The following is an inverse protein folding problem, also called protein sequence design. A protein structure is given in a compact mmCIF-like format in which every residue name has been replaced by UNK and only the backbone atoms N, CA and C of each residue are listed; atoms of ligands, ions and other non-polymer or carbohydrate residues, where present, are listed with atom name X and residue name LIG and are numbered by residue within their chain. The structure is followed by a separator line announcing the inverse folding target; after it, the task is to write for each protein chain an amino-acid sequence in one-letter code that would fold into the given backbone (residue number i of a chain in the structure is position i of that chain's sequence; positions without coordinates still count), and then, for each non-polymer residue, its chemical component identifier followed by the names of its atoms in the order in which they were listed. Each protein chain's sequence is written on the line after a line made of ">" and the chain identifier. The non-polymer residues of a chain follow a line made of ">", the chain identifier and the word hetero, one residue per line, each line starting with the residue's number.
data_IF_432123794346
#
_entry.id   IF_432123794346
#
_cell.length_a   1.000
_cell.length_b   1.000
_cell.length_c   1.000
_cell.angle_alpha   90.00
_cell.angle_beta   90.00
_cell.angle_gamma   90.00
#
_symmetry.space_group_name_H-M   'P 1'
#
loop_
_entity.id
_entity.type
_entity.pdbx_description
1 polymer ?
#
# COMPACT_ATOMS: atom_id res chain seq x y z
N UNK A 1 -50.52 22.43 70.04
CA UNK A 1 -49.97 21.00 70.34
C UNK A 1 -50.13 20.66 69.05
N UNK A 2 -49.60 19.20 68.75
CA UNK A 2 -49.72 18.29 67.90
C UNK A 2 -48.88 18.12 66.81
N UNK A 3 -47.50 17.20 67.06
CA UNK A 3 -46.54 17.23 66.12
C UNK A 3 -47.18 16.00 64.99
N UNK A 4 -46.53 16.28 63.80
CA UNK A 4 -46.42 14.66 63.23
C UNK A 4 -45.01 15.37 61.89
N UNK A 5 -44.09 14.84 62.06
CA UNK A 5 -43.40 13.33 61.62
C UNK A 5 -42.91 13.87 60.42
N UNK A 6 -41.78 13.46 60.31
CA UNK A 6 -40.73 13.70 59.00
C UNK A 6 -41.67 12.45 58.05
N UNK A 7 -40.95 12.85 56.38
CA UNK A 7 -40.76 12.19 55.65
C UNK A 7 -39.70 13.14 54.52
N UNK A 8 -38.42 12.72 55.10
CA UNK A 8 -37.44 13.01 53.71
C UNK A 8 -37.60 12.25 52.58
N UNK A 9 -37.82 12.87 51.33
CA UNK A 9 -37.55 11.45 50.17
C UNK A 9 -36.10 11.45 50.15
N UNK A 10 -35.72 10.84 51.07
CA UNK A 10 -34.52 9.90 51.02
C UNK A 10 -34.39 9.89 48.59
N UNK A 11 -33.43 10.62 48.36
CA UNK A 11 -33.13 10.43 46.94
C UNK A 11 -31.89 8.93 47.23
N UNK A 12 -32.38 8.09 47.04
CA UNK A 12 -31.68 6.94 46.75
C UNK A 12 -31.40 7.07 44.98
N UNK A 13 -30.26 7.20 45.07
CA UNK A 13 -28.99 7.01 44.47
C UNK A 13 -28.93 5.48 43.73
N UNK A 14 -29.68 5.47 43.06
CA UNK A 14 -30.06 3.88 42.11
C UNK A 14 -28.58 4.06 41.84
N UNK A 15 -27.28 3.60 42.21
CA UNK A 15 -26.61 2.69 41.20
C UNK A 15 -27.47 2.35 40.60
N UNK A 16 -27.55 2.31 38.76
CA UNK A 16 -27.69 1.54 37.68
C UNK A 16 -26.54 0.68 37.33
N UNK A 17 -26.11 -0.55 38.22
CA UNK A 17 -25.28 -1.76 38.44
C UNK A 17 -25.34 -2.11 37.38
N UNK A 18 -25.10 -1.91 36.36
CA UNK A 18 -25.18 -2.33 35.15
C UNK A 18 -24.37 -3.97 34.85
N UNK A 19 -24.54 -4.70 35.02
CA UNK A 19 -24.45 -6.50 34.91
C UNK A 19 -24.25 -6.13 33.38
N UNK A 20 -22.90 -6.61 33.04
CA UNK A 20 -22.79 -7.45 31.24
C UNK A 20 -23.54 -8.41 31.24
N UNK A 21 -24.65 -8.22 30.34
CA UNK A 21 -25.52 -8.65 29.19
C UNK A 21 -24.66 -9.46 28.48
N UNK A 22 -23.94 -10.78 28.93
CA UNK A 22 -23.29 -11.68 28.31
C UNK A 22 -23.96 -12.40 26.82
N UNK A 23 -24.47 -11.50 26.16
CA UNK A 23 -25.02 -11.49 25.11
C UNK A 23 -24.34 -13.42 24.17
N UNK A 24 -24.83 -13.86 23.77
CA UNK A 24 -24.05 -15.08 22.86
C UNK A 24 -23.95 -14.69 21.46
N UNK A 25 -23.50 -13.58 21.05
CA UNK A 25 -22.99 -12.96 19.59
C UNK A 25 -21.89 -13.92 19.52
N UNK A 26 -21.16 -13.74 17.81
CA UNK A 26 -20.42 -14.79 17.06
C UNK A 26 -19.05 -14.33 17.93
N UNK A 27 -18.88 -13.79 18.75
CA UNK A 27 -17.95 -14.02 19.98
C UNK A 27 -17.15 -15.39 20.41
N UNK A 28 -18.13 -16.49 20.30
CA UNK A 28 -17.75 -17.68 19.95
C UNK A 28 -17.40 -18.92 19.12
N UNK A 29 -17.56 -17.81 17.92
CA UNK A 29 -16.77 -18.32 16.95
C UNK A 29 -15.70 -17.79 16.47
N UNK A 30 -15.56 -16.45 17.09
CA UNK A 30 -14.07 -15.95 16.68
C UNK A 30 -13.08 -16.45 17.98
N UNK A 31 -13.55 -16.98 18.90
CA UNK A 31 -12.96 -17.78 20.23
C UNK A 31 -12.54 -19.07 19.91
N UNK A 32 -12.83 -20.12 19.14
CA UNK A 32 -13.27 -21.27 18.19
C UNK A 32 -11.71 -20.88 17.19
N UNK A 33 -12.42 -20.17 16.43
CA UNK A 33 -11.37 -19.70 14.95
C UNK A 33 -9.98 -19.55 15.39
N UNK A 34 -9.73 -18.83 16.73
CA UNK A 34 -8.44 -18.67 17.03
C UNK A 34 -7.75 -19.70 17.86
N UNK A 35 -8.69 -20.68 18.76
CA UNK A 35 -8.13 -21.81 18.87
C UNK A 35 -7.59 -23.07 18.36
N UNK A 36 -8.27 -23.12 17.30
CA UNK A 36 -8.21 -23.71 16.03
C UNK A 36 -7.00 -23.21 14.94
N UNK A 37 -6.44 -22.17 14.52
CA UNK A 37 -5.15 -21.69 14.29
C UNK A 37 -3.76 -22.18 15.10
N UNK A 38 -4.50 -21.34 17.05
CA UNK A 38 -2.65 -21.52 17.66
C UNK A 38 -2.84 -23.20 17.44
N UNK A 39 -3.80 -23.91 17.87
CA UNK A 39 -3.26 -25.62 17.29
C UNK A 39 -2.56 -25.77 15.96
N UNK A 40 -3.27 -25.26 14.87
CA UNK A 40 -2.53 -25.62 13.82
C UNK A 40 -0.73 -25.39 13.63
N UNK A 41 -0.41 -23.90 13.89
CA UNK A 41 0.49 -23.49 14.49
C UNK A 41 2.18 -24.65 15.21
N UNK A 42 0.84 -25.46 16.13
CA UNK A 42 2.21 -25.95 17.13
C UNK A 42 2.33 -27.44 16.69
N UNK A 43 1.65 -28.13 15.44
CA UNK A 43 1.79 -29.21 14.76
C UNK A 43 2.33 -29.76 13.58
N UNK A 44 3.05 -28.51 13.64
CA UNK A 44 4.60 -28.76 12.63
C UNK A 44 5.92 -29.00 13.50
N UNK A 45 6.21 -30.58 13.21
CA UNK A 45 6.89 -31.72 13.58
C UNK A 45 8.34 -30.88 12.70
N UNK A 46 9.36 -30.16 13.21
CA UNK A 46 10.51 -30.44 12.80
C UNK A 46 11.12 -31.93 12.82
N UNK A 47 11.80 -32.21 11.85
CA UNK A 47 12.80 -33.11 11.70
C UNK A 47 13.30 -32.96 10.30
N UNK A 48 14.52 -32.77 10.71
CA UNK A 48 15.72 -33.29 9.60
C UNK A 48 16.64 -34.27 10.69
N UNK A 49 17.76 -34.82 9.88
CA UNK A 49 18.45 -35.27 8.64
C UNK A 49 18.63 -36.45 8.15
N UNK A 50 18.87 -36.64 7.10
CA UNK A 50 19.83 -37.84 6.70
C UNK A 50 19.58 -39.65 6.96
N UNK A 51 19.57 -40.57 6.46
CA UNK A 51 20.72 -41.70 5.91
C UNK A 51 19.43 -42.89 5.24
N UNK A 52 20.35 -43.18 4.50
CA UNK A 52 20.40 -44.09 3.23
C UNK A 52 20.07 -46.20 4.09
N UNK A 53 19.97 -46.54 2.98
CA UNK A 53 20.45 -47.78 2.11
C UNK A 53 19.76 -48.10 0.63
N UNK A 54 20.07 -48.13 -0.33
CA UNK A 54 19.90 -48.93 -1.10
C UNK A 54 18.78 -50.66 -0.51
N UNK A 55 17.84 -51.04 -1.86
CA UNK A 55 17.99 -52.48 -2.69
C UNK A 55 17.10 -51.98 -4.04
N UNK A 56 17.85 -52.68 -4.67
CA UNK A 56 17.98 -52.59 -6.50
C UNK A 56 16.35 -53.52 -7.21
N UNK A 57 16.00 -53.00 -7.73
CA UNK A 57 15.14 -53.40 -9.08
C UNK A 57 15.43 -52.74 -10.23
N UNK A 58 15.98 -53.87 -11.09
CA UNK A 58 16.12 -52.64 -12.72
C UNK A 58 14.88 -53.84 -13.80
N UNK A 59 15.00 -53.42 -14.69
CA UNK A 59 13.80 -52.58 -15.39
C UNK A 59 12.96 -53.03 -16.37
N UNK A 60 12.13 -52.63 -17.16
CA UNK A 60 12.78 -52.34 -18.77
C UNK A 60 12.51 -51.24 -19.07
N UNK A 61 13.30 -50.78 -19.58
CA UNK A 61 12.71 -49.88 -21.56
C UNK A 61 12.04 -49.08 -21.93
N UNK A 62 11.97 -47.93 -21.63
CA UNK A 62 11.55 -46.83 -22.55
C UNK A 62 12.60 -45.29 -22.64
N UNK A 63 12.68 -45.43 -24.09
CA UNK A 63 14.85 -44.70 -24.65
C UNK A 63 14.35 -43.40 -24.21
N UNK A 64 15.92 -43.22 -24.16
CA UNK A 64 16.29 -41.79 -23.55
C UNK A 64 16.63 -41.15 -24.76
N UNK A 65 16.11 -39.52 -25.10
CA UNK A 65 15.99 -38.60 -26.20
C UNK A 65 16.79 -37.35 -25.61
N UNK A 66 17.54 -37.42 -24.35
CA UNK A 66 18.36 -36.18 -23.72
C UNK A 66 19.75 -36.38 -23.71
N UNK A 67 19.90 -36.00 -24.92
CA UNK A 67 22.24 -36.08 -25.38
C UNK A 67 21.52 -34.49 -25.49
N UNK A 68 22.94 -34.40 -24.19
CA UNK A 68 23.20 -32.87 -23.35
C UNK A 68 24.56 -32.70 -24.40
N UNK A 69 23.76 -31.42 -25.89
CA UNK A 69 24.90 -30.66 -26.59
C UNK A 69 25.62 -29.84 -25.29
N UNK A 70 26.92 -29.92 -25.08
CA UNK A 70 27.70 -29.29 -24.38
C UNK A 70 28.39 -28.05 -25.84
N UNK A 71 27.94 -27.00 -24.92
CA UNK A 71 28.95 -25.72 -25.80
C UNK A 71 30.23 -25.65 -25.60
N UNK A 72 31.14 -25.52 -26.18
CA UNK A 72 32.42 -25.01 -26.20
C UNK A 72 32.84 -24.38 -25.36
N UNK A 73 33.84 -24.31 -23.99
CA UNK A 73 34.57 -23.40 -23.34
C UNK A 73 35.44 -22.47 -24.41
N UNK A 74 34.67 -21.08 -24.11
CA UNK A 74 35.71 -20.29 -24.30
C UNK A 74 35.87 -19.16 -23.15
N UNK A 75 37.39 -19.30 -22.57
CA UNK A 75 37.61 -18.98 -21.59
C UNK A 75 38.11 -17.75 -21.63
N UNK A 76 37.59 -16.72 -21.34
CA UNK A 76 38.20 -15.34 -21.51
C UNK A 76 38.25 -14.98 -19.35
N UNK A 77 39.38 -14.96 -18.60
CA UNK A 77 39.12 -14.40 -17.28
C UNK A 77 39.01 -13.04 -16.86
N UNK A 78 37.88 -12.79 -16.00
CA UNK A 78 38.60 -11.68 -15.33
C UNK A 78 37.14 -10.61 -15.58
N UNK A 79 35.61 -11.69 -15.25
CA UNK A 79 34.76 -10.81 -14.78
C UNK A 79 35.06 -10.87 -12.92
N UNK A 80 35.76 -9.62 -12.84
CA UNK A 80 36.36 -9.29 -11.00
C UNK A 80 34.72 -8.55 -10.95
N UNK A 81 33.66 -9.32 -10.23
CA UNK A 81 32.84 -9.22 -10.02
C UNK A 81 32.94 -7.89 -8.64
N UNK A 82 33.85 -7.11 -8.82
CA UNK A 82 33.78 -5.98 -8.26
C UNK A 82 32.57 -5.34 -7.57
N UNK A 83 32.16 -5.25 -6.49
CA UNK A 83 30.57 -4.40 -6.36
C UNK A 83 31.21 -3.28 -6.27
N UNK A 84 31.40 -2.78 -7.85
CA UNK A 84 31.14 -1.01 -7.90
C UNK A 84 30.12 -0.86 -7.08
N UNK A 85 30.43 -0.01 -5.62
CA UNK A 85 29.68 1.08 -5.09
C UNK A 85 28.96 2.00 -6.18
N UNK A 86 28.14 1.60 -6.52
CA UNK A 86 27.43 3.11 -7.83
C UNK A 86 27.43 4.02 -6.85
N UNK A 87 28.67 5.14 -7.12
CA UNK A 87 28.67 6.59 -6.43
C UNK A 87 27.08 7.52 -7.30
N UNK A 88 26.77 8.41 -6.78
CA UNK A 88 26.31 9.14 -7.26
C UNK A 88 26.03 9.47 -8.72
N UNK A 89 25.33 8.65 -10.00
CA UNK A 89 25.68 9.02 -11.75
C UNK A 89 24.60 10.17 -11.39
N UNK A 90 25.19 11.37 -11.33
CA UNK A 90 24.64 12.95 -11.28
C UNK A 90 24.24 12.83 -13.14
N UNK A 91 22.80 13.47 -13.32
CA UNK A 91 22.69 13.26 -14.73
C UNK A 91 21.35 12.33 -14.85
N UNK A 92 21.15 10.92 -14.11
CA UNK A 92 20.21 10.32 -14.50
C UNK A 92 18.81 10.72 -14.21
N UNK A 93 17.33 10.81 -14.55
CA UNK A 93 16.42 11.30 -14.03
C UNK A 93 16.14 10.54 -12.83
N UNK A 94 15.12 11.67 -11.75
CA UNK A 94 14.90 11.26 -10.92
C UNK A 94 16.18 10.54 -9.46
N UNK A 95 17.49 10.99 -9.96
CA UNK A 95 19.12 10.58 -9.29
C UNK A 95 19.12 11.49 -8.24
N UNK A 96 18.28 12.99 -8.15
CA UNK A 96 18.67 14.00 -6.80
C UNK A 96 17.21 13.62 -5.78
N UNK A 97 16.37 12.79 -6.05
CA UNK A 97 15.03 12.50 -5.40
C UNK A 97 16.06 11.40 -4.60
N UNK A 98 15.92 10.04 -5.55
CA UNK A 98 16.83 9.27 -4.70
C UNK A 98 18.10 9.33 -3.58
N UNK A 99 19.27 10.46 -4.21
CA UNK A 99 20.24 10.98 -3.40
C UNK A 99 19.33 11.51 -1.88
N UNK A 100 18.29 12.45 -1.99
CA UNK A 100 17.80 12.81 -0.85
C UNK A 100 17.02 12.09 0.14
N UNK A 101 16.41 11.09 -0.50
CA UNK A 101 15.96 9.71 0.14
C UNK A 101 16.62 9.45 0.63
N UNK A 102 17.92 8.85 -0.11
CA UNK A 102 18.80 8.45 1.09
C UNK A 102 19.55 8.70 1.94
N UNK A 103 19.68 9.98 2.00
CA UNK A 103 20.45 10.76 3.12
C UNK A 103 19.52 11.42 3.88
N UNK A 104 18.03 10.92 3.79
CA UNK A 104 17.19 11.46 4.74
C UNK A 104 17.03 10.16 5.85
N UNK A 105 17.29 9.15 5.21
CA UNK A 105 16.93 8.28 5.79
C UNK A 105 18.02 7.46 6.53
N UNK A 106 19.37 7.99 5.70
CA UNK A 106 20.95 7.63 6.90
C UNK A 106 21.12 8.24 8.38
N UNK A 107 20.00 9.49 8.47
CA UNK A 107 19.93 10.26 9.82
C UNK A 107 18.58 10.04 10.28
N UNK A 108 17.83 9.33 9.88
CA UNK A 108 17.16 8.50 10.73
C UNK A 108 15.67 8.24 10.03
N UNK A 109 14.48 9.08 10.35
CA UNK A 109 13.58 8.66 10.05
C UNK A 109 13.51 9.94 8.90
N UNK A 110 12.26 9.53 8.21
CA UNK A 110 12.15 10.36 6.89
C UNK A 110 11.37 11.07 6.87
N UNK A 111 11.23 12.76 7.11
CA UNK A 111 10.58 13.70 7.24
C UNK A 111 9.65 14.07 6.01
N UNK A 112 8.44 13.46 5.68
CA UNK A 112 7.61 13.36 4.82
C UNK A 112 6.81 14.45 4.03
N UNK A 113 7.58 15.78 4.77
CA UNK A 113 6.61 17.32 4.73
C UNK A 113 8.17 17.41 4.01
N UNK A 114 9.39 17.10 4.75
CA UNK A 114 10.52 17.79 3.95
C UNK A 114 10.42 17.19 2.48
N UNK A 115 10.31 15.92 2.14
CA UNK A 115 9.79 14.91 0.84
C UNK A 115 9.16 15.68 0.43
N UNK A 116 8.00 16.35 0.55
CA UNK A 116 7.13 16.77 0.07
C UNK A 116 7.53 18.00 -0.69
N UNK A 117 7.90 19.17 0.39
CA UNK A 117 8.22 20.57 -0.20
C UNK A 117 9.47 19.96 -1.23
N UNK A 118 10.35 19.24 -1.33
CA UNK A 118 11.47 19.21 -2.33
C UNK A 118 10.55 18.41 -3.61
N UNK A 119 9.21 17.62 -3.29
CA UNK A 119 8.20 17.70 -4.03
C UNK A 119 7.98 18.85 -5.25
N UNK A 120 7.53 20.01 -4.41
CA UNK A 120 7.35 21.39 -4.82
C UNK A 120 8.37 21.72 -5.78
N UNK A 121 9.52 21.90 -5.01
CA UNK A 121 10.97 22.81 -5.28
C UNK A 121 11.16 21.79 -6.95
N UNK A 122 10.95 20.50 -6.79
CA UNK A 122 11.44 19.73 -8.32
C UNK A 122 10.66 20.33 -9.59
N UNK A 123 9.22 19.97 -9.02
CA UNK A 123 8.27 20.41 -10.12
C UNK A 123 8.34 21.73 -10.70
N UNK A 124 8.95 22.91 -9.64
CA UNK A 124 8.71 23.92 -9.98
C UNK A 124 10.32 24.38 -10.91
N UNK A 125 11.38 23.51 -10.64
CA UNK A 125 12.23 23.65 -11.41
C UNK A 125 12.62 22.92 -12.42
N UNK A 126 11.09 21.89 -13.12
CA UNK A 126 11.08 21.53 -14.26
C UNK A 126 11.87 20.13 -14.02
N UNK A 127 12.45 19.76 -13.43
CA UNK A 127 12.69 18.58 -12.73
C UNK A 127 11.75 17.06 -12.60
N UNK A 128 10.68 16.79 -12.94
CA UNK A 128 9.45 16.46 -13.64
C UNK A 128 9.84 14.98 -12.90
N UNK A 129 10.78 14.73 -13.14
CA UNK A 129 11.29 12.82 -12.73
C UNK A 129 11.66 12.78 -11.47
N UNK A 130 12.28 13.70 -11.01
CA UNK A 130 13.13 14.04 -9.24
C UNK A 130 11.52 14.03 -8.74
N UNK A 131 10.48 15.49 -9.18
CA UNK A 131 9.11 15.43 -8.37
C UNK A 131 8.06 14.41 -8.88
N UNK A 132 8.33 13.85 -9.53
CA UNK A 132 7.53 12.21 -9.51
C UNK A 132 7.51 11.33 -8.54
N UNK A 133 8.98 11.17 -8.54
CA UNK A 133 9.66 10.35 -7.51
C UNK A 133 9.46 10.70 -6.10
N UNK A 134 9.45 11.60 -5.40
CA UNK A 134 9.45 12.16 -4.35
C UNK A 134 8.16 12.37 -3.81
N UNK A 135 6.81 13.03 -4.50
CA UNK A 135 5.60 12.48 -4.42
C UNK A 135 5.46 11.35 -4.26
N UNK A 136 5.88 10.31 -5.26
CA UNK A 136 5.34 9.23 -5.28
C UNK A 136 5.85 8.35 -3.66
N UNK A 137 7.06 8.84 -3.23
CA UNK A 137 7.72 8.39 -1.73
C UNK A 137 6.74 8.52 -0.77
N UNK A 138 6.23 10.24 -0.73
CA UNK A 138 5.53 10.48 0.22
C UNK A 138 4.32 10.19 0.27
N UNK A 139 3.56 10.01 -0.62
CA UNK A 139 2.25 9.11 -1.32
C UNK A 139 2.02 8.03 -0.22
N UNK A 140 3.13 6.91 -0.62
CA UNK A 140 2.76 6.04 -0.39
C UNK A 140 3.42 5.99 1.06
N UNK A 141 4.00 6.86 1.98
CA UNK A 141 4.47 6.75 2.85
C UNK A 141 3.40 7.33 3.91
N UNK A 142 2.09 7.92 3.64
CA UNK A 142 1.05 8.28 4.15
C UNK A 142 1.24 9.71 3.87
N UNK A 143 1.91 10.51 3.39
CA UNK A 143 1.59 11.84 3.57
C UNK A 143 0.45 12.68 2.31
N UNK A 144 -0.93 13.10 2.73
CA UNK A 144 -1.98 12.95 2.35
C UNK A 144 -1.60 14.44 1.23
N UNK A 145 -1.12 15.83 1.15
CA UNK A 145 -0.89 15.68 0.33
C UNK A 145 -0.36 16.18 -1.21
N UNK A 146 0.64 14.97 -0.84
CA UNK A 146 1.46 14.76 -1.97
C UNK A 146 0.75 13.67 -2.65
N UNK A 147 -0.59 12.93 -2.13
CA UNK A 147 -1.08 11.93 -3.02
C UNK A 147 -1.75 12.61 -3.84
N UNK A 148 -2.76 13.49 -3.01
CA UNK A 148 -3.80 14.98 -3.35
C UNK A 148 -3.08 15.72 -4.72
N UNK A 149 -1.35 15.47 -4.66
CA UNK A 149 -0.88 16.45 -6.11
C UNK A 149 -0.90 15.36 -6.75
N UNK A 150 -0.36 13.80 -6.42
CA UNK A 150 -0.54 12.92 -7.80
C UNK A 150 -1.91 13.01 -8.07
N UNK A 151 -3.05 13.52 -7.42
CA UNK A 151 -4.38 12.81 -7.76
C UNK A 151 -4.49 13.58 -8.98
N UNK A 152 -4.39 14.79 -8.63
CA UNK A 152 -4.79 16.19 -9.37
C UNK A 152 -4.22 16.47 -10.32
N UNK A 153 -2.59 16.04 -10.38
CA UNK A 153 -2.08 15.73 -11.90
C UNK A 153 -2.41 14.52 -12.62
N UNK A 154 -2.80 13.75 -12.18
CA UNK A 154 -4.06 12.46 -13.19
C UNK A 154 -4.92 12.83 -13.31
N UNK A 155 -5.55 13.76 -12.87
CA UNK A 155 -6.91 13.73 -13.27
C UNK A 155 -7.43 14.54 -14.50
N UNK A 156 -8.36 14.68 -15.77
CA UNK A 156 -8.39 15.58 -16.30
C UNK A 156 -9.03 16.59 -16.43
N UNK A 157 -9.72 16.52 -15.39
CA UNK A 157 -10.73 17.95 -14.91
C UNK A 157 -9.73 19.09 -13.91
N UNK A 158 -9.01 18.46 -13.00
CA UNK A 158 -7.83 19.21 -12.81
C UNK A 158 -6.63 19.73 -12.79
N UNK A 159 -6.46 18.60 -13.61
CA UNK A 159 -4.82 18.50 -14.22
C UNK A 159 -4.40 19.99 -15.17
N UNK A 160 -3.62 20.69 -14.70
CA UNK A 160 -2.58 21.22 -15.88
C UNK A 160 -1.55 20.94 -16.42
N UNK A 161 -1.54 20.97 -17.91
CA UNK A 161 -0.73 19.89 -18.40
C UNK A 161 0.37 20.51 -18.72
N UNK A 162 0.90 21.91 -18.48
CA UNK A 162 2.55 22.95 -18.98
C UNK A 162 3.21 22.14 -17.15
N UNK A 163 2.40 21.62 -16.17
CA UNK A 163 3.07 21.31 -14.73
C UNK A 163 2.96 20.25 -14.13
N UNK A 164 2.61 19.48 -14.96
CA UNK A 164 2.27 17.80 -14.62
C UNK A 164 3.31 16.78 -14.85
N UNK A 165 3.34 16.20 -13.60
CA UNK A 165 4.57 15.06 -14.02
C UNK A 165 4.04 13.36 -14.18
N UNK A 166 2.55 13.56 -14.61
CA UNK A 166 2.27 12.69 -15.96
C UNK A 166 2.06 13.48 -17.04
N UNK A 167 2.58 12.49 -17.72
CA UNK A 167 2.66 12.82 -19.51
C UNK A 167 0.60 13.24 -19.99
N UNK A 168 0.45 12.10 -19.89
CA UNK A 168 -1.03 12.29 -19.92
C UNK A 168 -2.22 12.19 -18.89
N UNK A 169 -3.39 12.30 -18.41
CA UNK A 169 -4.56 12.19 -17.59
C UNK A 169 -4.72 10.78 -17.22
N UNK A 170 -4.87 10.46 -16.36
CA UNK A 170 -5.29 8.67 -16.36
C UNK A 170 -6.55 9.03 -15.01
N UNK A 171 -7.57 8.60 -15.24
CA UNK A 171 -8.72 8.72 -14.30
C UNK A 171 -8.50 7.48 -13.37
N UNK A 172 -7.61 6.87 -13.75
CA UNK A 172 -7.73 5.65 -12.80
C UNK A 172 -6.66 5.83 -11.68
N UNK A 173 -5.85 6.46 -12.39
CA UNK A 173 -4.11 6.77 -11.44
C UNK A 173 -4.94 8.00 -10.15
N UNK A 174 -5.38 8.97 -10.84
CA UNK A 174 -6.29 10.16 -9.99
C UNK A 174 -7.22 9.21 -8.91
N UNK A 175 -8.15 8.73 -9.30
CA UNK A 175 -8.96 7.59 -8.41
C UNK A 175 -8.46 7.33 -6.73
N UNK A 176 -7.24 6.41 -7.51
CA UNK A 176 -6.14 5.36 -6.85
C UNK A 176 -5.75 6.79 -5.74
N UNK A 177 -5.31 7.67 -6.40
CA UNK A 177 -4.72 8.61 -5.53
C UNK A 177 -5.20 10.02 -4.51
N UNK A 178 -6.31 9.63 -5.07
CA UNK A 178 -7.67 10.23 -4.16
C UNK A 178 -7.89 9.74 -3.08
N UNK A 179 -7.67 8.60 -3.70
CA UNK A 179 -8.33 7.48 -2.25
C UNK A 179 -7.09 7.85 -1.14
N UNK A 180 -6.05 7.32 -1.66
CA UNK A 180 -4.78 7.69 -0.37
C UNK A 180 -4.83 8.86 -0.04
N UNK A 181 -5.10 9.84 -0.85
CA UNK A 181 -5.40 11.16 0.28
C UNK A 181 -6.16 10.86 1.11
N UNK A 182 -7.29 10.94 0.61
CA UNK A 182 -8.55 10.78 1.76
C UNK A 182 -8.53 9.54 2.67
N UNK A 183 -8.11 8.43 2.93
CA UNK A 183 -7.50 7.61 4.01
C UNK A 183 -6.42 8.20 4.70
N UNK A 184 -5.51 9.22 4.23
CA UNK A 184 -4.67 9.59 5.28
C UNK A 184 -4.68 11.30 5.39
N UNK A 185 -6.48 11.79 5.37
CA UNK A 185 -7.17 12.50 5.95
C UNK A 185 -7.33 13.74 5.20
N UNK A 186 -7.26 13.78 3.68
CA UNK A 186 -7.36 14.93 3.46
C UNK A 186 -8.93 15.23 2.68
N UNK A 187 -9.70 16.14 3.14
CA UNK A 187 -10.61 16.29 3.16
C UNK A 187 -11.35 16.78 1.92
N UNK A 188 -10.39 17.74 0.83
CA UNK A 188 -10.60 17.99 -0.27
C UNK A 188 -10.32 16.67 -1.38
N UNK A 189 -9.36 15.89 -1.09
CA UNK A 189 -8.96 14.64 -1.86
C UNK A 189 -10.60 13.77 -1.68
N UNK A 190 -11.30 13.57 -0.47
CA UNK A 190 -12.50 13.12 -0.11
C UNK A 190 -13.49 13.99 -1.01
N UNK A 191 -13.82 15.27 -1.16
CA UNK A 191 -14.62 16.01 -2.21
C UNK A 191 -14.21 16.02 -3.51
N UNK A 192 -13.26 15.49 -3.90
CA UNK A 192 -12.68 15.01 -5.12
C UNK A 192 -12.94 13.92 -5.65
N UNK A 193 -12.80 13.49 -4.93
CA UNK A 193 -13.40 11.73 -5.52
C UNK A 193 -15.02 11.59 -5.44
N UNK A 194 -15.50 11.87 -4.29
CA UNK A 194 -17.13 12.44 -4.84
C UNK A 194 -17.29 13.19 -6.04
N UNK A 195 -16.78 13.42 -6.37
CA UNK A 195 -17.02 14.87 -7.38
C UNK A 195 -17.01 13.89 -8.77
N UNK A 196 -15.53 13.48 -8.88
CA UNK A 196 -15.16 12.66 -10.02
C UNK A 196 -16.03 11.15 -9.52
N UNK A 197 -16.93 10.35 -8.81
CA UNK A 197 -17.11 9.43 -9.31
C UNK A 197 -18.72 10.06 -9.75
N UNK A 198 -19.46 11.09 -9.28
CA UNK A 198 -20.74 11.38 -9.79
C UNK A 198 -20.55 11.92 -11.34
N UNK A 199 -19.54 12.58 -11.63
CA UNK A 199 -19.42 12.63 -13.14
C UNK A 199 -19.19 11.35 -14.14
N UNK A 200 -18.34 10.15 -13.27
CA UNK A 200 -18.36 8.66 -14.27
C UNK A 200 -19.48 8.13 -14.52
N UNK A 201 -20.51 8.33 -13.18
CA UNK A 201 -21.77 8.01 -13.30
C UNK A 201 -22.80 8.51 -14.15
N UNK A 202 -22.34 9.71 -14.59
CA UNK A 202 -23.50 10.54 -15.41
C UNK A 202 -22.78 10.17 -16.91
N UNK A 203 -21.76 10.20 -16.95
CA UNK A 203 -21.03 9.82 -18.01
C UNK A 203 -21.68 8.46 -18.70
N UNK A 204 -21.14 7.19 -17.75
CA UNK A 204 -22.13 6.06 -17.95
C UNK A 204 -22.94 6.04 -17.87
N UNK A 205 -24.42 6.73 -17.57
CA UNK A 205 -25.69 6.84 -17.91
C UNK A 205 -25.53 7.40 -19.10
N UNK A 206 -25.17 8.52 -19.93
CA UNK A 206 -25.24 8.36 -21.20
C UNK A 206 -24.63 8.16 -22.01
N UNK A 207 -23.98 7.00 -22.07
CA UNK A 207 -23.78 5.72 -22.91
C UNK A 207 -22.12 6.10 -23.04
N UNK A 208 -21.46 6.68 -22.97
CA UNK A 208 -19.86 6.77 -22.94
C UNK A 208 -19.31 5.34 -21.71
N UNK A 209 -18.56 4.85 -23.28
CA UNK A 209 -17.96 3.33 -22.82
C UNK A 209 -16.80 3.21 -22.25
N UNK A 210 -15.98 4.50 -21.91
CA UNK A 210 -14.64 4.29 -21.48
C UNK A 210 -15.59 4.74 -19.60
N UNK A 211 -16.24 5.79 -19.36
CA UNK A 211 -16.89 6.15 -18.30
C UNK A 211 -17.82 4.67 -17.33
N UNK A 212 -18.27 4.20 -18.75
CA UNK A 212 -18.83 2.46 -18.06
C UNK A 212 -17.74 1.46 -17.51
N UNK A 213 -16.63 1.47 -18.39
CA UNK A 213 -15.51 0.81 -17.79
C UNK A 213 -15.08 1.12 -15.99
N UNK A 214 -15.15 2.33 -16.25
CA UNK A 214 -14.22 2.82 -15.13
C UNK A 214 -15.45 2.80 -13.99
N UNK A 215 -16.66 2.88 -14.26
CA UNK A 215 -17.55 2.66 -12.96
C UNK A 215 -17.15 1.60 -12.55
N UNK A 216 -17.09 0.58 -13.04
CA UNK A 216 -17.50 -1.21 -13.01
C UNK A 216 -15.53 -1.03 -12.17
N UNK A 217 -14.69 -0.24 -12.39
CA UNK A 217 -13.29 -0.92 -11.31
C UNK A 217 -13.35 -0.37 -10.12
N UNK A 218 -14.64 0.84 -9.74
CA UNK A 218 -14.80 1.77 -8.63
C UNK A 218 -15.86 0.58 -7.49
N UNK A 219 -16.71 -0.17 -8.52
CA UNK A 219 -18.23 -1.04 -7.46
C UNK A 219 -16.89 -1.87 -6.47
#
# INVERSE_FOLDING_TARGET
>A
MSATQMDEPLVETELADSEPSHRSGPWKLIALVAVATAIGVWLVPGDAPEDAPSVAQAPPAAPSLLQPVAPPIVSDPSIELEPTAAGPRVGRPGSRARSLITQMRSRGAVDLAEVYDAAQQAQADGELADAYMLYFFAAREGHADAALALATQADPYTRDPENSVFEAADLTQAHKWYQVAAQNGSREAAQQLAAMRSRVEELAADGDVQAQRIALLWQ
#
